data_IF_737800823204
#
_entry.id   IF_737800823204
#
_cell.length_a   1.000
_cell.length_b   1.000
_cell.length_c   1.000
_cell.angle_alpha   90.00
_cell.angle_beta   90.00
_cell.angle_gamma   90.00
#
_symmetry.space_group_name_H-M   'P 1'
#
loop_
_entity.id
_entity.type
_entity.pdbx_description
1 polymer ?
#
# COMPACT_ATOMS: atom_id res chain seq x y z
N UNK A 1 -11.60 -12.22 6.30
CA UNK A 1 -11.52 -10.67 6.27
C UNK A 1 -10.23 -9.66 6.02
N UNK A 2 -10.50 -8.37 5.81
CA UNK A 2 -9.85 -8.29 4.30
C UNK A 2 -8.43 -8.65 3.67
N UNK A 3 -8.97 -9.42 2.74
CA UNK A 3 -7.32 -9.14 1.70
C UNK A 3 -7.66 -7.58 1.48
N UNK A 4 -6.69 -6.69 1.60
CA UNK A 4 -6.48 -5.63 0.64
C UNK A 4 -6.48 -5.74 -0.21
N UNK A 5 -7.14 -5.09 -1.61
CA UNK A 5 -6.91 -5.45 -2.93
C UNK A 5 -5.76 -5.07 -3.18
N UNK A 6 -4.86 -6.05 -3.73
CA UNK A 6 -3.70 -5.64 -4.35
C UNK A 6 -3.70 -5.80 -5.49
N UNK A 7 -2.05 -4.75 -5.87
CA UNK A 7 -2.14 -3.98 -6.82
C UNK A 7 -1.64 -4.73 -7.84
N UNK A 8 -1.59 -4.51 -9.56
CA UNK A 8 -1.30 -2.78 -9.60
C UNK A 8 -2.87 -2.14 -9.97
N UNK A 9 -2.59 -0.75 -9.02
CA UNK A 9 -3.62 0.09 -9.22
C UNK A 9 -3.77 0.82 -10.65
N UNK A 10 -4.67 1.15 -11.24
CA UNK A 10 -4.85 1.66 -12.43
C UNK A 10 -5.47 3.07 -11.99
N UNK A 11 -4.99 4.53 -12.58
CA UNK A 11 -5.69 5.71 -12.57
C UNK A 11 -6.26 5.88 -13.79
N UNK A 12 -7.34 5.76 -13.92
CA UNK A 12 -8.31 6.27 -14.94
C UNK A 12 -9.16 7.43 -15.14
N UNK A 13 -9.54 8.17 -16.12
CA UNK A 13 -10.69 9.78 -16.72
C UNK A 13 -11.36 9.35 -15.36
N UNK A 14 -10.76 11.19 -14.81
CA UNK A 14 -11.49 12.01 -13.93
C UNK A 14 -11.25 11.28 -12.75
N UNK A 15 -9.97 10.67 -12.10
CA UNK A 15 -9.49 10.11 -11.23
C UNK A 15 -10.03 9.06 -10.27
N UNK A 16 -10.62 8.27 -11.21
CA UNK A 16 -10.97 6.73 -10.61
C UNK A 16 -9.94 6.12 -10.46
N UNK A 17 -10.07 5.15 -9.36
CA UNK A 17 -8.91 4.01 -8.89
C UNK A 17 -9.32 3.06 -9.31
N UNK A 18 -9.18 2.03 -10.17
CA UNK A 18 -8.90 0.18 -10.37
C UNK A 18 -8.44 -0.23 -10.42
N UNK A 19 -8.82 -1.87 -10.17
CA UNK A 19 -8.21 -2.98 -9.98
C UNK A 19 -8.93 -3.58 -11.06
N UNK A 20 -7.68 -3.99 -12.37
CA UNK A 20 -8.67 -4.42 -13.51
C UNK A 20 -10.06 -3.79 -13.73
N UNK A 21 -10.95 -4.53 -14.05
CA UNK A 21 -12.44 -3.44 -14.35
C UNK A 21 -12.96 -3.45 -12.55
N UNK A 22 -12.18 -3.45 -11.50
CA UNK A 22 -13.06 -3.24 -10.52
C UNK A 22 -12.77 -1.89 -9.92
N UNK A 23 -14.27 -1.17 -9.14
CA UNK A 23 -13.88 0.01 -9.24
C UNK A 23 -13.49 0.03 -7.71
N UNK A 24 -12.15 1.20 -7.25
CA UNK A 24 -11.86 0.89 -5.45
C UNK A 24 -11.81 2.58 -4.80
N UNK A 25 -12.01 3.24 -6.29
CA UNK A 25 -12.31 4.38 -5.01
C UNK A 25 -11.94 5.62 -6.45
N UNK A 26 -12.12 7.04 -5.48
CA UNK A 26 -11.66 8.37 -6.86
C UNK A 26 -10.85 9.06 -5.85
N UNK A 27 -9.91 9.95 -6.68
CA UNK A 27 -9.14 11.08 -6.11
C UNK A 27 -9.61 12.46 -6.11
N UNK A 28 -9.96 12.92 -5.26
CA UNK A 28 -10.58 14.82 -5.44
C UNK A 28 -9.14 15.79 -6.13
N UNK A 29 -10.12 16.31 -6.76
CA UNK A 29 -9.32 17.17 -7.87
C UNK A 29 -8.20 18.16 -7.22
N UNK A 30 -8.01 18.42 -6.00
CA UNK A 30 -7.04 19.31 -5.45
C UNK A 30 -5.41 18.86 -5.46
N UNK A 31 -5.18 17.60 -6.11
CA UNK A 31 -4.06 16.96 -5.35
C UNK A 31 -4.02 15.70 -6.38
N UNK A 32 -4.98 15.93 -7.56
CA UNK A 32 -5.18 14.92 -8.28
C UNK A 32 -3.68 13.59 -8.90
N UNK A 33 -2.67 14.54 -9.24
CA UNK A 33 -1.76 13.89 -9.70
C UNK A 33 -0.86 13.40 -8.50
N UNK A 34 -0.50 14.05 -8.03
CA UNK A 34 0.28 13.58 -6.85
C UNK A 34 -0.25 12.47 -6.07
N UNK A 35 -1.65 12.38 -5.81
CA UNK A 35 -2.03 11.50 -5.06
C UNK A 35 -2.51 10.33 -6.08
N UNK A 36 -2.60 10.51 -7.61
CA UNK A 36 -2.50 9.37 -8.33
C UNK A 36 -1.42 8.80 -8.27
N UNK A 37 -0.04 9.48 -8.03
CA UNK A 37 1.05 8.66 -8.31
C UNK A 37 1.37 7.85 -7.12
N UNK A 38 0.97 8.60 -5.80
CA UNK A 38 1.21 7.65 -4.40
C UNK A 38 0.11 6.46 -4.43
N UNK A 39 -0.55 6.81 -4.77
CA UNK A 39 -1.69 5.28 -4.79
C UNK A 39 -1.10 4.11 -5.98
N UNK A 40 -0.96 4.62 -6.73
CA UNK A 40 -0.38 4.20 -8.01
C UNK A 40 1.11 2.93 -7.50
N UNK A 41 1.40 4.06 -6.86
CA UNK A 41 2.87 3.20 -6.01
C UNK A 41 2.43 2.13 -4.66
N UNK A 42 1.31 2.58 -4.27
CA UNK A 42 1.20 2.06 -2.71
C UNK A 42 1.51 0.30 -2.47
N UNK A 43 0.90 -0.18 -3.63
CA UNK A 43 1.25 -1.65 -3.51
C UNK A 43 2.94 -2.14 -3.46
N UNK A 44 3.31 -1.42 -4.50
CA UNK A 44 4.76 -1.88 -4.40
C UNK A 44 5.79 -1.25 -3.56
N UNK A 45 5.16 -0.16 -2.79
CA UNK A 45 5.65 0.29 -1.39
C UNK A 45 5.96 -0.31 0.06
N UNK A 46 4.62 -0.87 -0.48
CA UNK A 46 4.39 -1.94 0.75
C UNK A 46 4.95 -3.52 0.83
N UNK A 47 5.02 -3.94 -0.80
CA UNK A 47 6.30 -5.09 -0.94
C UNK A 47 7.60 -4.97 -0.46
N UNK A 48 8.04 -3.66 -0.69
CA UNK A 48 9.35 -3.24 -0.75
C UNK A 48 9.48 -3.34 0.93
N UNK A 49 8.56 -2.43 1.40
CA UNK A 49 8.85 -2.25 2.99
C UNK A 49 9.15 -3.25 3.81
N UNK A 50 8.10 -4.27 3.51
CA UNK A 50 7.50 -6.19 4.06
C UNK A 50 8.89 -6.58 4.04
N UNK A 51 9.66 -6.69 2.44
CA UNK A 51 10.62 -7.00 2.31
C UNK A 51 12.25 -6.44 2.83
N UNK A 52 12.21 -4.98 3.18
CA UNK A 52 13.30 -4.48 3.80
C UNK A 52 13.20 -4.92 5.66
N UNK A 53 12.08 -4.72 6.06
CA UNK A 53 11.98 -5.47 6.96
C UNK A 53 11.99 -6.78 7.56
N UNK A 54 12.32 -7.98 7.12
CA UNK A 54 12.20 -9.06 6.65
C UNK A 54 14.00 -9.17 6.71
N UNK A 55 14.33 -8.76 5.90
CA UNK A 55 16.14 -8.24 5.99
C UNK A 55 16.75 -8.10 6.97
N UNK A 56 16.08 -6.54 7.80
CA UNK A 56 16.85 -6.10 8.77
C UNK A 56 16.06 -7.09 9.83
N UNK A 57 14.84 -7.75 10.27
CA UNK A 57 14.93 -8.94 11.05
C UNK A 57 15.97 -10.27 11.33
N UNK A 58 16.04 -10.61 9.81
CA UNK A 58 17.65 -11.27 9.98
C UNK A 58 18.93 -11.18 10.44
N UNK A 59 19.06 -9.98 10.23
CA UNK A 59 20.26 -9.47 11.17
C UNK A 59 20.40 -8.83 12.09
N UNK A 60 18.90 -8.23 12.75
CA UNK A 60 19.25 -7.67 14.23
C UNK A 60 17.40 -7.88 14.60
N UNK A 61 17.58 -7.61 15.86
CA UNK A 61 16.03 -8.08 16.73
C UNK A 61 15.58 -6.74 17.42
N UNK A 62 15.31 -5.10 16.62
CA UNK A 62 15.46 -4.03 17.46
C UNK A 62 13.55 -3.84 17.72
N UNK A 63 13.27 -3.20 18.90
CA UNK A 63 12.13 -2.92 19.49
C UNK A 63 10.97 -2.14 18.01
N UNK A 64 11.30 -1.81 17.92
CA UNK A 64 11.26 -0.72 16.56
C UNK A 64 10.48 -1.23 15.17
N UNK A 65 11.02 -3.01 15.13
CA UNK A 65 10.35 -3.59 14.36
C UNK A 65 9.00 -4.47 14.79
N UNK A 66 8.01 -4.60 16.12
CA UNK A 66 7.29 -4.40 16.68
C UNK A 66 6.62 -3.40 15.87
N UNK A 67 6.80 -2.25 16.17
CA UNK A 67 5.89 -1.17 15.21
C UNK A 67 5.78 -1.39 14.06
N UNK A 68 6.97 -1.89 13.17
CA UNK A 68 6.78 -2.12 11.95
C UNK A 68 5.89 -3.42 11.53
N UNK A 69 6.27 -4.40 11.91
CA UNK A 69 5.21 -5.46 12.06
C UNK A 69 3.51 -4.96 12.15
N UNK A 70 3.20 -4.15 13.02
CA UNK A 70 1.78 -3.67 13.39
C UNK A 70 1.48 -2.80 12.46
N UNK A 71 2.28 -2.15 11.83
CA UNK A 71 2.35 -1.24 10.75
C UNK A 71 1.51 -1.60 9.44
N UNK A 72 2.72 -2.72 9.02
CA UNK A 72 2.17 -4.17 7.66
C UNK A 72 0.65 -4.51 7.91
N UNK A 73 0.79 -5.49 9.41
CA UNK A 73 -0.44 -6.11 9.62
C UNK A 73 -1.72 -5.55 9.27
N UNK A 74 -1.82 -4.01 10.04
CA UNK A 74 -2.81 -2.97 9.33
C UNK A 74 -3.28 -2.57 8.10
N UNK A 75 -1.97 -1.91 7.47
CA UNK A 75 -2.22 -2.20 5.70
C UNK A 75 -2.55 -2.95 5.14
N UNK A 76 -2.29 -4.54 5.83
CA UNK A 76 -3.00 -5.65 5.23
C UNK A 76 -4.73 -6.00 5.53
N UNK A 77 -5.19 -5.03 6.33
CA UNK A 77 -6.52 -5.39 6.67
C UNK A 77 -6.54 -6.53 8.36
N UNK A 78 -5.70 -6.64 8.83
CA UNK A 78 -5.44 -7.39 9.83
C UNK A 78 -5.01 -6.08 11.32
N UNK A 79 -6.29 -6.56 12.07
CA UNK A 79 -6.12 -6.15 13.61
C UNK A 79 -5.00 -6.47 14.61
#
# INVERSE_FOLDING_TARGET
MSEFTKGPWRIAGKGTIRAGDGWIGRIHWHNRDANASLIAAAPDMYEALKSMLNLHLSHHNHPIHAAARAALAKANGHD
#
